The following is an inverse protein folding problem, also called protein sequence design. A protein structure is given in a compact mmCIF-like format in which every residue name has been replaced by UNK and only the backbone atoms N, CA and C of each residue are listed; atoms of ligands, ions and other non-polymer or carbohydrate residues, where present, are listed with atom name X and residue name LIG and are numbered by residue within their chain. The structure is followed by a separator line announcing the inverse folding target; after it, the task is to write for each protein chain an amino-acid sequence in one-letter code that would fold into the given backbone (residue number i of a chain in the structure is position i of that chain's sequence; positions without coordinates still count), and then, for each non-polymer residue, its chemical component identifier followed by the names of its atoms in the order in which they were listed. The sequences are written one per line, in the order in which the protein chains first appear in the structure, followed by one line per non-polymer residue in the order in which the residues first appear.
data_IF_446545365287
#
_entry.id   IF_446545365287
#
_cell.length_a   1.000
_cell.length_b   1.000
_cell.length_c   1.000
_cell.angle_alpha   90.00
_cell.angle_beta   90.00
_cell.angle_gamma   90.00
#
_symmetry.space_group_name_H-M   'P 1'
#
loop_
_entity.id
_entity.type
_entity.pdbx_description
1 polymer ?
#
# COMPACT_ATOMS: atom_id res chain seq x y z
N UNK A 1 -20.79 29.48 -3.61
CA UNK A 1 -21.96 28.09 -2.99
C UNK A 1 -22.82 27.78 -3.61
N UNK A 2 -22.45 26.58 -4.33
CA UNK A 2 -22.73 25.78 -5.71
C UNK A 2 -24.63 25.58 -5.29
N UNK A 3 -25.62 26.50 -6.05
CA UNK A 3 -26.82 26.21 -5.73
C UNK A 3 -27.18 24.54 -6.08
N UNK A 4 -27.58 23.92 -5.24
CA UNK A 4 -28.23 22.08 -5.64
C UNK A 4 -29.50 22.23 -5.86
N UNK A 5 -29.45 22.46 -7.46
CA UNK A 5 -30.54 21.91 -8.24
C UNK A 5 -30.51 20.68 -8.91
N UNK A 6 -31.51 19.99 -8.07
CA UNK A 6 -31.68 18.85 -8.16
C UNK A 6 -32.13 18.10 -6.36
N UNK A 7 -32.71 16.82 -6.62
CA UNK A 7 -33.19 16.08 -5.24
C UNK A 7 -31.46 15.26 -5.34
N UNK A 8 -30.46 15.59 -4.40
CA UNK A 8 -29.13 15.26 -4.27
C UNK A 8 -29.39 14.52 -2.72
N UNK A 9 -30.10 13.42 -3.45
CA UNK A 9 -29.81 12.30 -2.75
C UNK A 9 -28.73 11.85 -1.50
N UNK A 10 -28.36 11.77 -0.61
CA UNK A 10 -27.65 11.23 0.25
C UNK A 10 -27.54 10.00 0.78
N UNK A 11 -26.68 9.20 0.39
CA UNK A 11 -26.59 7.84 0.81
C UNK A 11 -25.59 7.65 1.71
N UNK A 12 -25.89 6.77 3.18
CA UNK A 12 -25.00 6.59 3.55
C UNK A 12 -25.39 5.41 4.88
N UNK A 13 -24.27 4.76 4.96
CA UNK A 13 -24.25 3.26 5.53
C UNK A 13 -23.41 3.38 6.62
N UNK A 14 -23.54 2.72 7.65
CA UNK A 14 -22.66 2.45 8.99
C UNK A 14 -22.00 1.28 9.16
N UNK A 15 -20.51 0.68 9.22
CA UNK A 15 -19.96 -0.12 9.32
C UNK A 15 -18.77 -0.05 10.11
N UNK A 16 -18.76 -0.78 10.73
CA UNK A 16 -17.25 -1.22 11.81
C UNK A 16 -17.10 0.37 12.48
N UNK A 17 -17.96 0.77 13.22
CA UNK A 17 -17.79 2.09 14.07
C UNK A 17 -17.90 3.50 13.02
N UNK A 18 -18.15 2.88 11.78
CA UNK A 18 -17.34 3.99 11.03
C UNK A 18 -19.54 4.71 10.38
N UNK A 19 -19.36 6.09 9.85
CA UNK A 19 -20.04 6.30 8.91
C UNK A 19 -19.58 6.88 7.38
N UNK A 20 -20.26 6.10 6.52
CA UNK A 20 -19.79 5.85 4.94
C UNK A 20 -20.85 7.39 4.21
N UNK A 21 -20.90 7.89 3.62
CA UNK A 21 -21.38 9.19 2.65
C UNK A 21 -21.01 8.95 1.51
N UNK A 22 -21.53 8.72 0.40
CA UNK A 22 -21.61 8.89 -1.02
C UNK A 22 -21.59 10.09 -1.31
N UNK A 23 -20.38 10.41 -2.47
CA UNK A 23 -20.17 12.49 -2.84
C UNK A 23 -19.96 12.28 -4.21
N UNK A 24 -19.88 13.17 -5.35
CA UNK A 24 -19.87 13.39 -6.19
C UNK A 24 -18.07 12.87 -6.40
N UNK A 25 -16.77 13.23 -4.84
CA UNK A 25 -15.61 12.87 -5.10
C UNK A 25 -15.73 11.40 -4.96
N UNK A 26 -16.34 10.49 -4.45
CA UNK A 26 -16.00 9.03 -3.82
C UNK A 26 -17.22 8.99 -2.42
N UNK A 27 -16.76 7.58 -2.12
CA UNK A 27 -17.30 7.29 -0.74
C UNK A 27 -16.55 8.06 0.66
N UNK A 28 -16.81 8.95 1.31
CA UNK A 28 -16.46 9.91 1.80
C UNK A 28 -16.36 9.19 3.12
N UNK A 29 -15.84 9.24 4.50
CA UNK A 29 -15.64 8.14 5.41
C UNK A 29 -15.39 9.24 6.98
N UNK A 30 -16.21 9.08 7.68
CA UNK A 30 -16.28 9.83 9.37
C UNK A 30 -16.31 8.65 10.35
N UNK A 31 -14.92 8.70 10.81
CA UNK A 31 -14.44 7.61 11.82
C UNK A 31 -14.62 8.72 13.58
N UNK A 32 -14.48 9.80 13.60
CA UNK A 32 -14.88 10.33 14.75
C UNK A 32 -15.71 11.69 14.59
N UNK A 33 -16.21 11.93 15.58
CA UNK A 33 -17.59 12.89 15.39
C UNK A 33 -16.87 13.65 15.95
N UNK A 34 -15.86 13.74 17.58
CA UNK A 34 -15.22 15.37 18.17
C UNK A 34 -14.20 16.17 17.07
N UNK A 35 -13.95 15.67 16.39
CA UNK A 35 -12.82 16.48 15.43
C UNK A 35 -13.54 15.95 14.39
N UNK A 36 -13.28 17.41 13.58
CA UNK A 36 -13.66 16.96 11.66
C UNK A 36 -13.03 16.05 11.15
N UNK A 37 -12.60 14.74 11.42
CA UNK A 37 -11.53 13.64 10.20
C UNK A 37 -12.83 13.49 8.81
N UNK A 38 -12.58 13.84 8.32
CA UNK A 38 -13.84 13.72 6.94
C UNK A 38 -12.71 13.30 5.97
N UNK A 39 -11.98 11.76 5.76
CA UNK A 39 -11.66 11.58 4.39
C UNK A 39 -11.97 10.42 3.47
N UNK A 40 -11.54 10.42 2.54
CA UNK A 40 -11.64 8.89 1.81
C UNK A 40 -11.56 7.32 2.49
N UNK A 41 -12.45 6.80 2.04
CA UNK A 41 -13.12 5.45 2.70
C UNK A 41 -11.79 4.49 2.46
N UNK A 42 -11.30 4.83 1.35
CA UNK A 42 -10.04 3.98 1.17
C UNK A 42 -8.61 4.35 1.20
N UNK A 43 -7.94 3.79 0.77
CA UNK A 43 -6.10 3.84 0.69
C UNK A 43 -5.17 3.97 -0.52
N UNK A 44 -4.88 4.94 -0.88
CA UNK A 44 -4.29 5.12 -2.52
C UNK A 44 -3.94 3.27 -2.80
N UNK A 45 -3.62 3.30 -3.61
CA UNK A 45 -2.92 1.89 -4.64
C UNK A 45 -0.95 2.20 -4.18
N UNK A 46 0.15 0.97 -4.62
CA UNK A 46 1.31 1.47 -4.71
C UNK A 46 1.40 1.95 -5.99
N UNK A 47 2.39 3.07 -6.06
CA UNK A 47 2.51 3.32 -7.08
C UNK A 47 3.52 2.82 -7.46
N UNK A 48 4.62 2.44 -6.98
CA UNK A 48 5.52 1.53 -7.51
C UNK A 48 6.50 0.83 -6.37
N UNK A 49 7.21 0.27 -6.92
CA UNK A 49 8.58 -0.50 -6.01
C UNK A 49 9.46 -0.68 -7.18
N UNK A 50 10.87 -1.14 -6.66
CA UNK A 50 12.46 -0.77 -7.45
C UNK A 50 12.89 -1.61 -6.69
N UNK A 51 14.04 -2.60 -6.77
CA UNK A 51 14.93 -3.65 -6.16
C UNK A 51 16.06 -3.38 -7.06
N UNK A 52 17.47 -3.69 -6.20
CA UNK A 52 18.63 -3.77 -6.95
C UNK A 52 19.74 -4.26 -5.33
N UNK A 53 20.09 -4.98 -6.36
CA UNK A 53 21.33 -5.99 -5.38
C UNK A 53 22.26 -4.77 -4.89
N UNK A 54 22.84 -4.62 -3.61
CA UNK A 54 23.74 -3.93 -3.09
C UNK A 54 25.02 -4.89 -2.13
N UNK A 55 26.21 -4.33 -1.15
CA UNK A 55 26.83 -4.39 -0.53
C UNK A 55 27.60 -6.07 -1.03
N UNK A 56 28.71 -5.79 -0.41
CA UNK A 56 29.61 -6.96 -0.58
C UNK A 56 29.41 -8.82 -0.02
N UNK A 57 28.58 -8.45 0.91
CA UNK A 57 27.68 -9.67 1.39
C UNK A 57 26.36 -9.33 1.60
N UNK A 58 25.52 -10.52 2.12
CA UNK A 58 24.02 -9.82 2.67
C UNK A 58 23.32 -11.23 2.63
N UNK A 59 22.29 -11.04 2.79
CA UNK A 59 21.08 -12.09 3.06
C UNK A 59 20.71 -12.97 1.57
N UNK A 60 21.08 -12.77 0.38
CA UNK A 60 20.65 -13.27 -0.60
C UNK A 60 21.30 -13.66 -1.23
N UNK A 61 21.65 -15.55 -1.70
CA UNK A 61 22.70 -16.23 -2.23
C UNK A 61 22.69 -15.75 -3.54
N UNK A 62 24.29 -16.13 -4.26
CA UNK A 62 24.54 -16.27 -5.60
C UNK A 62 23.54 -17.03 -6.57
N UNK A 63 22.71 -16.98 -7.52
CA UNK A 63 21.75 -17.45 -8.33
C UNK A 63 20.39 -17.27 -7.37
N UNK A 64 20.12 -16.34 -6.79
CA UNK A 64 18.96 -16.48 -5.59
C UNK A 64 18.21 -15.02 -6.00
N UNK A 65 16.75 -15.11 -6.23
CA UNK A 65 15.77 -13.91 -6.18
C UNK A 65 14.85 -13.96 -5.53
N UNK A 66 14.53 -12.81 -5.15
CA UNK A 66 12.94 -12.84 -4.16
C UNK A 66 12.55 -11.69 -4.87
N UNK A 67 11.26 -11.39 -4.55
CA UNK A 67 10.09 -10.22 -5.08
C UNK A 67 9.76 -9.58 -3.83
N UNK A 68 9.74 -8.31 -3.77
CA UNK A 68 9.22 -7.48 -3.46
C UNK A 68 7.70 -6.77 -3.58
N UNK A 69 6.89 -6.46 -3.48
CA UNK A 69 5.33 -5.46 -3.39
C UNK A 69 5.10 -4.55 -1.59
N UNK A 70 4.73 -3.95 -1.93
CA UNK A 70 4.25 -2.37 -0.75
C UNK A 70 2.78 -2.67 -1.42
N UNK A 71 2.19 -2.70 0.39
CA UNK A 71 1.13 -1.62 0.13
C UNK A 71 0.91 -0.82 1.58
N UNK A 72 -0.10 0.20 1.17
CA UNK A 72 0.00 1.53 2.34
C UNK A 72 -1.05 1.32 2.94
N UNK A 73 -0.74 1.64 4.23
CA UNK A 73 -2.03 1.39 5.45
C UNK A 73 -2.38 2.17 6.14
N UNK A 74 -3.65 2.14 6.55
CA UNK A 74 -3.97 3.18 7.62
C UNK A 74 -4.93 2.87 8.50
N UNK A 75 -4.58 3.00 9.61
CA UNK A 75 -5.57 2.41 10.71
C UNK A 75 -6.45 3.61 11.31
N UNK A 76 -7.44 3.70 11.29
CA UNK A 76 -8.51 4.75 11.42
C UNK A 76 -8.76 5.07 12.93
N UNK A 77 -9.09 6.15 13.83
CA UNK A 77 -9.99 6.02 14.96
C UNK A 77 -10.78 5.26 16.03
N UNK A 78 -11.45 3.97 14.59
CA UNK A 78 -12.44 2.81 15.38
C UNK A 78 -11.19 1.59 15.42
N UNK A 79 -10.01 1.53 14.72
CA UNK A 79 -9.10 0.78 15.15
C UNK A 79 -8.84 -0.45 13.70
N UNK A 80 -9.93 0.40 12.60
CA UNK A 80 -9.84 -0.99 11.26
C UNK A 80 -8.41 -0.46 10.56
N UNK A 81 -8.23 -1.33 9.57
CA UNK A 81 -7.10 -1.28 8.80
C UNK A 81 -7.78 -0.77 7.47
N UNK A 82 -7.19 -0.11 7.06
CA UNK A 82 -7.63 0.16 5.35
C UNK A 82 -6.39 -0.21 4.51
N UNK A 83 -6.49 -0.94 3.92
CA UNK A 83 -5.61 -1.67 3.30
C UNK A 83 -5.61 -1.04 1.73
N UNK A 84 -4.51 -0.11 0.43
CA UNK A 84 -4.31 0.17 -0.49
C UNK A 84 -4.30 -0.92 -1.53
N UNK A 85 -4.77 -1.00 -2.61
CA UNK A 85 -4.08 -2.05 -3.77
C UNK A 85 -2.13 -2.14 -3.72
N UNK A 86 -1.98 -3.32 -3.76
CA UNK A 86 -0.65 -3.70 -4.11
C UNK A 86 0.35 -2.81 -4.78
N UNK A 87 1.90 -2.46 -4.79
CA UNK A 87 2.06 -2.30 -6.12
C UNK A 87 2.26 -3.15 -6.60
N UNK A 88 2.74 -2.37 -7.94
CA UNK A 88 3.79 -3.65 -9.57
C UNK A 88 4.94 -4.16 -7.97
N UNK A 89 5.09 -5.40 -8.94
CA UNK A 89 6.29 -6.35 -8.50
C UNK A 89 7.63 -5.89 -8.86
N UNK A 90 8.47 -5.55 -7.80
CA UNK A 90 9.77 -5.73 -8.08
C UNK A 90 10.66 -7.45 -7.91
N UNK A 91 11.52 -7.47 -8.41
CA UNK A 91 12.45 -8.49 -8.45
C UNK A 91 13.79 -8.57 -8.11
N UNK A 92 14.82 -8.84 -7.15
CA UNK A 92 15.55 -8.75 -6.88
C UNK A 92 16.24 -9.99 -7.24
N UNK A 93 17.58 -9.95 -8.18
CA UNK A 93 18.01 -11.25 -8.95
C UNK A 93 19.21 -10.90 -8.71
N UNK A 94 19.71 -11.91 -7.85
CA UNK A 94 21.80 -11.64 -7.43
C UNK A 94 22.50 -12.59 -8.22
N UNK A 95 23.49 -11.99 -9.11
CA UNK A 95 23.96 -12.73 -10.17
C UNK A 95 25.65 -12.34 -9.89
N UNK A 96 25.80 -12.43 -8.58
CA UNK A 96 27.49 -11.49 -8.41
C UNK A 96 28.25 -12.30 -7.88
N UNK A 97 28.08 -13.79 -8.10
CA UNK A 97 29.50 -14.99 -7.54
C UNK A 97 29.16 -14.75 -5.83
N UNK A 98 28.40 -14.02 -5.10
CA UNK A 98 28.73 -14.16 -4.19
C UNK A 98 27.19 -13.75 -3.17
N UNK A 99 27.12 -13.50 -1.75
CA UNK A 99 25.69 -13.07 -1.13
C UNK A 99 25.63 -11.47 -1.56
N UNK A 100 24.60 -10.98 -1.55
CA UNK A 100 24.42 -9.61 -1.32
C UNK A 100 22.87 -9.55 -1.16
N UNK A 101 23.00 -7.78 -0.03
CA UNK A 101 22.07 -7.33 0.50
C UNK A 101 20.81 -6.99 -0.90
N UNK A 102 19.70 -6.36 -0.31
CA UNK A 102 19.05 -5.69 -1.36
C UNK A 102 18.49 -4.70 -0.71
N UNK A 103 18.72 -3.04 -1.93
CA UNK A 103 18.23 -2.25 -1.97
C UNK A 103 16.50 -2.01 -2.36
N UNK A 104 15.88 -1.80 -1.56
CA UNK A 104 14.55 -1.66 -2.24
C UNK A 104 13.55 0.08 -1.94
N UNK A 105 13.24 0.67 -2.98
CA UNK A 105 12.81 2.12 -3.23
C UNK A 105 11.60 1.42 -3.36
N UNK A 106 10.16 1.96 -2.14
CA UNK A 106 8.48 2.50 -2.21
C UNK A 106 8.37 3.61 -2.59
N UNK A 107 8.06 3.89 -3.74
CA UNK A 107 7.45 5.14 -4.23
C UNK A 107 6.09 5.15 -3.44
N UNK A 108 5.84 6.77 -2.84
CA UNK A 108 4.82 7.05 -2.02
C UNK A 108 3.95 8.08 -2.70
N UNK A 109 2.56 7.26 -2.70
CA UNK A 109 1.70 8.68 -3.22
C UNK A 109 1.66 9.68 -2.28
N UNK A 110 0.89 10.72 -3.13
CA UNK A 110 0.71 11.84 -2.41
C UNK A 110 -0.23 12.06 -1.58
N UNK A 111 -1.35 10.94 -1.51
CA UNK A 111 -2.58 10.99 -0.71
C UNK A 111 -2.12 10.38 0.78
N UNK A 112 -0.70 9.91 0.75
CA UNK A 112 -0.62 9.17 2.29
C UNK A 112 -0.55 10.56 2.96
N UNK A 113 -0.72 10.33 3.94
CA UNK A 113 -0.34 11.11 5.27
C UNK A 113 0.58 10.94 6.44
N UNK A 114 0.44 11.71 7.15
CA UNK A 114 1.08 11.55 8.44
C UNK A 114 0.77 10.30 9.32
N UNK A 115 1.03 9.29 10.11
CA UNK A 115 0.26 8.42 10.84
C UNK A 115 0.25 7.23 10.02
N UNK A 116 -0.19 6.84 8.72
CA UNK A 116 -0.31 6.56 7.46
C UNK A 116 0.96 5.25 7.66
N UNK A 117 1.11 3.69 7.03
CA UNK A 117 2.58 3.40 6.90
C UNK A 117 2.46 2.40 5.86
N UNK A 118 3.39 1.91 5.62
CA UNK A 118 4.00 0.93 3.95
C UNK A 118 4.30 0.05 4.87
N UNK A 119 3.78 -1.70 4.11
CA UNK A 119 4.08 -2.73 4.73
C UNK A 119 4.73 -3.62 3.42
N UNK A 120 5.92 -3.77 3.24
CA UNK A 120 7.00 -4.19 2.36
C UNK A 120 6.63 -5.83 2.67
N UNK A 121 6.21 -6.37 1.57
CA UNK A 121 6.46 -8.07 1.60
C UNK A 121 7.50 -8.45 0.72
N UNK A 122 7.84 -9.47 1.10
CA UNK A 122 8.90 -10.32 0.19
C UNK A 122 8.83 -11.97 0.62
N UNK A 123 9.30 -12.40 -1.07
CA UNK A 123 8.85 -13.83 -0.96
C UNK A 123 9.61 -14.64 -0.40
N UNK A 124 9.49 -16.02 -0.67
CA UNK A 124 10.73 -16.82 -0.21
C UNK A 124 11.86 -16.74 -0.99
N UNK A 125 13.00 -16.72 -0.75
CA UNK A 125 14.23 -16.70 -1.99
C UNK A 125 14.42 -17.90 -2.68
N UNK A 126 14.54 -18.24 -4.14
CA UNK A 126 13.98 -19.25 -4.61
C UNK A 126 15.86 -19.03 -6.16
N UNK A 127 15.60 -19.82 -6.75
CA UNK A 127 16.60 -19.42 -7.46
C UNK A 127 15.96 -19.00 -9.04
N UNK A 128 17.38 -18.57 -9.30
CA UNK A 128 17.01 -17.11 -10.54
C UNK A 128 16.23 -17.99 -11.70
N UNK A 129 16.43 -19.58 -11.69
CA UNK A 129 15.92 -20.36 -13.15
C UNK A 129 14.40 -20.64 -12.63
N UNK A 130 13.94 -20.30 -11.51
CA UNK A 130 12.40 -20.05 -11.16
C UNK A 130 12.01 -18.91 -10.56
N UNK A 131 10.79 -18.43 -11.29
CA UNK A 131 10.08 -16.93 -11.07
C UNK A 131 10.08 -17.10 -9.38
N UNK A 132 9.96 -15.72 -8.87
CA UNK A 132 9.25 -15.65 -7.17
C UNK A 132 8.09 -15.38 -6.99
N UNK A 133 7.59 -15.81 -6.18
CA UNK A 133 6.09 -16.37 -5.90
C UNK A 133 5.89 -14.58 -6.28
N UNK A 134 4.63 -14.20 -6.62
CA UNK A 134 3.40 -13.31 -6.53
C UNK A 134 2.92 -13.39 -5.40
N UNK A 135 2.72 -13.71 -4.52
CA UNK A 135 1.33 -13.90 -3.48
C UNK A 135 2.11 -13.67 -2.47
N UNK A 136 1.40 -12.40 -1.66
CA UNK A 136 1.62 -11.64 -0.81
C UNK A 136 0.68 -12.26 0.53
#
# INVERSE_FOLDING_TARGET
MGNLEGNDNFYTAEASGNLYITSAKGIQKRDQFATPSSGDAGMPAGIGVTASTTGASGFLANNDNVAYRAVFVREDANKNLLLGAPSNRAILDNTSGGTRDGSVRVYIPADVQIGDFARLYRSVAVANSTPPSDEM
#
